data_IF_979292885444
#
_entry.id   IF_979292885444
#
_cell.length_a   1.000
_cell.length_b   1.000
_cell.length_c   1.000
_cell.angle_alpha   90.00
_cell.angle_beta   90.00
_cell.angle_gamma   90.00
#
_symmetry.space_group_name_H-M   'P 1'
#
loop_
_entity.id
_entity.type
_entity.pdbx_description
1 polymer ?
#
# COMPACT_ATOMS: atom_id res chain seq x y z
N UNK A 1 14.10 56.73 -2.97
CA UNK A 1 13.70 55.42 -2.07
C UNK A 1 13.92 56.01 -0.44
N UNK A 2 13.87 56.08 0.60
CA UNK A 2 14.24 56.07 2.10
C UNK A 2 14.69 54.38 2.53
N UNK A 3 15.70 54.24 3.49
CA UNK A 3 16.12 53.38 4.11
C UNK A 3 14.79 52.74 4.67
N UNK A 4 14.09 53.27 5.23
CA UNK A 4 12.74 52.43 5.98
C UNK A 4 11.95 51.87 4.82
N UNK A 5 11.91 52.09 3.48
CA UNK A 5 11.11 51.81 2.55
C UNK A 5 11.42 50.19 2.07
N UNK A 6 13.09 50.45 2.12
CA UNK A 6 13.85 48.74 1.14
C UNK A 6 13.72 48.00 2.97
N UNK A 7 13.76 48.32 3.80
CA UNK A 7 13.11 47.64 4.84
C UNK A 7 11.82 46.85 5.41
N UNK A 8 10.76 47.85 4.80
CA UNK A 8 9.45 47.31 4.86
C UNK A 8 9.67 46.74 3.63
N UNK A 9 9.90 46.79 2.51
CA UNK A 9 9.89 45.47 1.43
C UNK A 9 10.58 44.20 1.96
N UNK A 10 11.80 44.54 2.12
CA UNK A 10 12.18 42.93 2.55
C UNK A 10 11.72 42.12 3.49
N UNK A 11 10.78 43.19 4.51
CA UNK A 11 10.66 42.07 5.87
C UNK A 11 8.90 41.57 5.20
N UNK A 12 8.29 42.37 4.38
CA UNK A 12 7.45 41.57 3.31
C UNK A 12 7.55 40.70 2.74
N UNK A 13 8.74 40.58 2.24
CA UNK A 13 9.19 39.42 1.01
C UNK A 13 9.47 38.48 2.20
N UNK A 14 10.21 38.48 3.15
CA UNK A 14 10.23 37.83 4.16
C UNK A 14 9.10 37.15 4.72
N UNK A 15 8.45 37.26 5.25
CA UNK A 15 7.09 36.95 5.24
C UNK A 15 6.60 36.39 4.37
N UNK A 16 6.31 36.69 2.94
CA UNK A 16 5.79 35.83 1.73
C UNK A 16 6.96 34.77 2.03
N UNK A 17 7.96 33.97 2.17
CA UNK A 17 8.85 33.64 2.11
C UNK A 17 8.09 32.63 3.10
N UNK A 18 8.37 32.86 4.29
CA UNK A 18 7.68 32.00 5.34
C UNK A 18 6.45 31.84 5.32
N UNK A 19 5.36 32.27 4.47
CA UNK A 19 4.00 31.97 4.48
C UNK A 19 3.92 30.87 3.69
N UNK A 20 4.52 31.08 2.25
CA UNK A 20 4.91 29.79 1.22
C UNK A 20 5.66 28.57 2.09
N UNK A 21 6.62 28.66 3.27
CA UNK A 21 7.50 27.61 3.19
C UNK A 21 6.32 26.91 4.46
N UNK A 22 5.48 27.46 4.96
CA UNK A 22 4.51 27.09 6.01
C UNK A 22 3.29 26.47 5.31
N UNK A 23 2.96 26.98 4.25
CA UNK A 23 1.75 26.15 3.45
C UNK A 23 2.33 25.03 2.59
N UNK A 24 3.86 25.08 2.47
CA UNK A 24 4.51 23.98 1.89
C UNK A 24 4.74 22.64 2.73
N UNK A 25 4.98 22.87 3.83
CA UNK A 25 5.02 21.76 5.47
C UNK A 25 3.91 21.10 5.50
N UNK A 26 2.53 22.36 5.51
CA UNK A 26 1.73 21.65 5.77
C UNK A 26 1.15 20.54 4.40
N UNK A 27 1.19 20.91 3.32
CA UNK A 27 0.79 20.28 1.97
C UNK A 27 2.23 18.93 2.25
N UNK A 28 3.10 18.96 2.24
CA UNK A 28 3.86 17.97 2.44
C UNK A 28 3.15 17.10 3.69
N UNK A 29 2.94 17.45 4.71
CA UNK A 29 2.63 16.63 5.82
C UNK A 29 1.61 15.54 5.52
N UNK A 30 0.23 16.66 5.03
CA UNK A 30 -1.12 15.92 4.49
C UNK A 30 -0.36 14.85 3.56
N UNK A 31 0.51 15.12 2.68
CA UNK A 31 0.52 14.38 1.07
C UNK A 31 1.44 12.65 2.32
N UNK A 32 2.44 13.15 2.93
CA UNK A 32 2.81 11.85 3.62
C UNK A 32 1.84 10.55 4.34
N UNK A 33 1.18 11.92 5.22
CA UNK A 33 0.32 10.52 6.03
C UNK A 33 -1.24 10.64 4.98
N UNK A 34 -0.84 11.23 3.85
CA UNK A 34 -1.98 10.23 3.14
C UNK A 34 -1.29 8.92 2.47
N UNK A 35 -0.05 9.42 1.51
CA UNK A 35 1.04 8.08 1.35
C UNK A 35 1.48 6.78 2.55
N UNK A 36 1.34 7.09 3.80
CA UNK A 36 1.30 6.08 5.11
C UNK A 36 0.34 5.68 5.08
N UNK A 37 -0.70 6.26 4.87
CA UNK A 37 -2.33 5.20 4.56
C UNK A 37 -2.39 4.08 3.82
N UNK A 38 -2.58 4.65 2.25
CA UNK A 38 -2.29 4.18 1.23
C UNK A 38 -1.32 3.08 1.54
N UNK A 39 -0.26 3.15 1.69
CA UNK A 39 0.81 2.07 2.12
C UNK A 39 0.42 0.95 2.81
N UNK A 40 0.09 1.58 4.26
CA UNK A 40 -0.85 0.53 4.89
C UNK A 40 -2.37 -0.14 4.40
N UNK A 41 -2.94 0.18 3.45
CA UNK A 41 -4.33 -0.33 2.88
C UNK A 41 -3.77 -1.21 1.99
N UNK A 42 -2.82 -0.72 1.15
CA UNK A 42 -1.62 -1.75 0.07
C UNK A 42 -1.11 -3.15 0.95
N UNK A 43 -0.57 -2.93 2.46
CA UNK A 43 -0.02 -4.10 3.12
C UNK A 43 -1.24 -4.85 3.19
N UNK A 44 -2.22 -4.63 3.41
CA UNK A 44 -3.73 -5.02 4.32
C UNK A 44 -4.14 -5.87 3.06
N UNK A 45 -4.20 -5.39 1.99
CA UNK A 45 -4.50 -5.74 0.72
C UNK A 45 -3.37 -6.97 0.51
N UNK A 46 -2.28 -6.84 0.25
CA UNK A 46 -0.80 -8.15 -0.16
C UNK A 46 -1.52 -9.13 1.21
N UNK A 47 -1.54 -8.87 2.62
CA UNK A 47 -2.05 -9.83 3.58
C UNK A 47 -2.82 -10.48 2.93
N UNK A 48 -4.14 -9.72 2.72
CA UNK A 48 -5.29 -10.85 2.91
C UNK A 48 -5.13 -11.66 1.16
N UNK A 49 -4.74 -11.30 0.23
CA UNK A 49 -4.38 -11.70 -1.13
C UNK A 49 -3.62 -13.21 -0.79
N UNK A 50 -2.34 -12.81 0.59
CA UNK A 50 -1.51 -13.78 0.79
C UNK A 50 -1.82 -15.17 1.27
N UNK A 51 -2.95 -14.89 2.27
CA UNK A 51 -4.14 -15.76 3.01
C UNK A 51 -5.11 -16.60 2.08
N UNK A 52 -5.61 -15.78 0.78
CA UNK A 52 -6.29 -16.64 0.10
C UNK A 52 -5.64 -17.52 -1.06
N UNK A 53 -4.64 -17.09 -1.18
CA UNK A 53 -3.50 -17.86 -2.10
C UNK A 53 -2.92 -19.34 -1.54
N UNK A 54 -2.91 -18.88 -0.09
CA UNK A 54 -2.59 -20.52 0.64
C UNK A 54 -3.84 -21.62 1.18
N UNK A 55 -4.55 -20.84 1.27
CA UNK A 55 -6.25 -21.25 1.46
C UNK A 55 -6.08 -22.17 -0.27
N UNK A 56 -6.47 -21.44 -1.33
CA UNK A 56 -6.60 -22.33 -2.86
C UNK A 56 -5.45 -23.05 -2.89
N UNK A 57 -4.50 -23.14 -2.79
CA UNK A 57 -2.96 -24.18 -2.69
C UNK A 57 -3.33 -25.22 -1.95
N UNK A 58 -3.75 -24.98 -0.39
CA UNK A 58 -4.02 -26.24 0.30
C UNK A 58 -5.59 -27.18 -0.36
N UNK A 59 -6.61 -26.21 -0.73
CA UNK A 59 -8.13 -26.82 -1.72
C UNK A 59 -7.54 -27.27 -2.81
N UNK A 60 -6.34 -26.94 -3.44
CA UNK A 60 -5.91 -27.51 -4.78
C UNK A 60 -5.30 -28.79 -4.05
N UNK A 61 -4.43 -29.08 -3.69
CA UNK A 61 -3.64 -30.59 -2.73
C UNK A 61 -4.79 -31.56 -2.70
N UNK A 62 -5.68 -30.90 -1.74
CA UNK A 62 -6.67 -31.89 -0.82
C UNK A 62 -7.49 -32.20 -2.50
N UNK A 63 -7.78 -31.79 -3.35
CA UNK A 63 -8.40 -32.10 -4.55
C UNK A 63 -7.88 -32.48 -5.58
N UNK A 64 -6.33 -32.92 -5.41
CA UNK A 64 -5.35 -33.34 -6.33
C UNK A 64 -5.67 -34.95 -5.17
N UNK A 65 -5.22 -35.09 -4.40
CA UNK A 65 -5.33 -36.19 -3.09
C UNK A 65 -6.23 -37.17 -3.62
N UNK A 66 -7.90 -36.28 -3.81
CA UNK A 66 -8.79 -37.43 -3.68
C UNK A 66 -8.82 -37.81 -4.84
N UNK A 67 -8.77 -37.35 -6.44
CA UNK A 67 -8.13 -37.51 -7.45
C UNK A 67 -7.49 -38.72 -7.60
N UNK A 68 -6.04 -38.63 -6.88
CA UNK A 68 -5.40 -39.35 -6.77
C UNK A 68 -5.67 -40.72 -6.23
N UNK A 69 -6.44 -40.89 -4.97
CA UNK A 69 -7.17 -41.44 -4.37
C UNK A 69 -8.19 -42.25 -5.14
N UNK A 70 -9.09 -41.77 -6.13
CA UNK A 70 -9.85 -42.10 -6.82
C UNK A 70 -9.47 -43.06 -7.86
N UNK A 71 -8.66 -42.68 -8.38
CA UNK A 71 -7.66 -42.99 -10.09
C UNK A 71 -7.20 -44.59 -9.35
N UNK A 72 -6.50 -44.50 -7.94
CA UNK A 72 -6.13 -45.81 -7.14
C UNK A 72 -7.10 -46.99 -7.11
N UNK A 73 -8.43 -46.38 -6.82
CA UNK A 73 -9.15 -47.29 -6.43
C UNK A 73 -10.06 -47.89 -7.76
N UNK A 74 -9.67 -46.94 -9.15
CA UNK A 74 -10.47 -47.23 -10.33
C UNK A 74 -9.63 -48.88 -10.74
N UNK A 75 -8.44 -48.33 -10.35
CA UNK A 75 -7.39 -49.13 -11.03
C UNK A 75 -6.63 -50.87 -10.44
N UNK A 76 -7.27 -51.18 -8.62
CA UNK A 76 -7.62 -51.84 -7.95
C UNK A 76 -8.75 -52.70 -8.69
N UNK A 77 -9.89 -51.90 -9.03
CA UNK A 77 -11.25 -52.44 -9.76
C UNK A 77 -10.82 -53.57 -11.22
N UNK A 78 -9.82 -52.63 -11.61
CA UNK A 78 -9.75 -52.83 -12.88
C UNK A 78 -8.60 -54.17 -13.08
N UNK A 79 -8.19 -54.42 -11.88
CA UNK A 79 -6.85 -55.35 -11.69
C UNK A 79 -7.25 -56.45 -11.23
N UNK A 80 -8.51 -56.73 -10.79
CA UNK A 80 -9.50 -57.54 -10.36
C UNK A 80 -10.29 -58.00 -10.90
#
# INVERSE_FOLDING_TARGET
MSPADQESDSLGSLEESIQRAVQLVSRLREEKEAALQEAAEAKAEVDRLSGEVKSLQTERKQVRGRIEKLLGQIDQLGAG
#
